data_IF_569548723564
#
_entry.id   IF_569548723564
#
_cell.length_a   1.000
_cell.length_b   1.000
_cell.length_c   1.000
_cell.angle_alpha   90.00
_cell.angle_beta   90.00
_cell.angle_gamma   90.00
#
_symmetry.space_group_name_H-M   'P 1'
#
loop_
_entity.id
_entity.type
_entity.pdbx_description
1 polymer ?
#
# COMPACT_ATOMS: atom_id res chain seq x y z
N UNK A 1 13.55 4.89 -5.86
CA UNK A 1 12.07 5.89 -5.82
C UNK A 1 11.62 4.40 -6.55
N UNK A 2 11.30 3.62 -5.45
CA UNK A 2 9.96 1.84 -5.68
C UNK A 2 9.22 2.45 -5.97
N UNK A 3 8.47 1.86 -7.28
CA UNK A 3 6.69 2.44 -7.28
C UNK A 3 6.08 0.98 -7.13
N UNK A 4 5.29 0.34 -5.99
CA UNK A 4 4.53 -0.67 -6.19
C UNK A 4 3.33 -0.37 -7.03
N UNK A 5 2.70 -1.36 -7.42
CA UNK A 5 1.59 -1.76 -8.41
C UNK A 5 1.34 -3.26 -7.65
N UNK A 6 -0.01 -3.90 -8.26
CA UNK A 6 -1.07 -4.96 -7.55
C UNK A 6 0.17 -6.01 -7.77
N UNK A 7 1.26 -6.21 -8.81
CA UNK A 7 1.83 -7.67 -9.28
C UNK A 7 3.28 -7.33 -8.53
N UNK A 8 3.51 -6.26 -8.07
CA UNK A 8 4.92 -6.23 -7.28
C UNK A 8 4.64 -6.79 -6.09
N UNK A 9 3.35 -6.22 -5.57
CA UNK A 9 2.99 -6.13 -3.97
C UNK A 9 2.66 -8.08 -4.13
N UNK A 10 2.06 -8.50 -4.82
CA UNK A 10 1.94 -10.07 -5.11
C UNK A 10 3.13 -10.73 -5.16
N UNK A 11 4.05 -10.33 -5.90
CA UNK A 11 5.64 -11.46 -6.33
C UNK A 11 6.30 -10.81 -4.68
N UNK A 12 5.95 -9.78 -4.35
CA UNK A 12 6.82 -9.44 -2.81
C UNK A 12 6.68 -10.10 -1.57
N UNK A 13 5.54 -10.07 -1.36
CA UNK A 13 4.73 -10.40 -0.43
C UNK A 13 3.96 -11.20 -0.25
N UNK A 14 3.55 -12.12 -1.26
CA UNK A 14 2.81 -13.24 -1.86
C UNK A 14 3.22 -14.26 -0.65
N UNK A 15 4.99 -14.76 -0.63
CA UNK A 15 5.09 -15.35 0.12
C UNK A 15 5.38 -15.22 1.62
N UNK A 16 4.93 -14.06 1.58
CA UNK A 16 5.31 -13.69 3.26
C UNK A 16 4.05 -13.74 4.48
N UNK A 17 2.69 -14.68 3.25
CA UNK A 17 1.69 -14.31 3.69
C UNK A 17 0.15 -13.29 3.22
N UNK A 18 0.91 -12.63 2.42
CA UNK A 18 -0.21 -11.83 2.27
C UNK A 18 -1.64 -11.92 1.97
N UNK A 19 -2.46 -11.03 2.81
CA UNK A 19 -3.46 -11.50 2.85
C UNK A 19 -4.51 -10.63 2.13
N UNK A 20 -4.32 -9.43 2.00
CA UNK A 20 -4.84 -7.96 1.05
C UNK A 20 -3.96 -6.96 1.09
N UNK A 21 -4.50 -6.21 0.33
CA UNK A 21 -4.06 -4.51 0.27
C UNK A 21 -5.23 -3.93 -0.74
N UNK A 22 -4.63 -2.63 -0.51
CA UNK A 22 -5.61 -1.46 -1.04
C UNK A 22 -4.90 -0.26 -0.88
N UNK A 23 -5.79 0.57 -1.41
CA UNK A 23 -5.46 2.16 -2.09
C UNK A 23 -5.81 2.77 -1.13
N UNK A 24 -5.17 3.94 -0.25
CA UNK A 24 -5.56 4.58 0.53
C UNK A 24 -5.28 5.78 -0.06
N UNK A 25 -6.60 7.11 0.07
CA UNK A 25 -6.14 8.53 -0.61
C UNK A 25 -5.69 9.15 0.99
N UNK A 26 -4.80 10.12 1.39
CA UNK A 26 -5.43 10.83 2.93
C UNK A 26 -4.58 12.22 2.10
N UNK A 27 -5.15 12.80 2.68
CA UNK A 27 -5.43 14.28 2.86
C UNK A 27 -4.27 14.81 3.55
N UNK A 28 -3.60 16.08 2.95
CA UNK A 28 -2.55 16.80 3.95
C UNK A 28 -3.11 17.61 5.01
N UNK A 29 -2.92 17.06 5.96
CA UNK A 29 -3.01 17.80 7.43
C UNK A 29 -3.31 19.21 7.38
N UNK A 30 -2.02 19.32 7.03
CA UNK A 30 -1.31 20.86 6.95
C UNK A 30 -1.56 21.59 5.80
N UNK A 31 -2.35 21.45 4.69
CA UNK A 31 -2.08 21.97 2.98
C UNK A 31 -3.10 21.33 2.16
N UNK A 32 -4.10 21.90 2.85
CA UNK A 32 -5.76 21.63 2.36
C UNK A 32 -5.50 21.93 0.95
N UNK A 33 -4.70 22.80 -0.36
CA UNK A 33 -4.86 22.98 -1.52
C UNK A 33 -3.60 21.85 -2.29
N UNK A 34 -3.26 21.13 -1.36
CA UNK A 34 -1.84 20.12 -2.14
C UNK A 34 -2.65 18.98 -2.85
N UNK A 35 -2.09 18.39 -3.76
CA UNK A 35 -2.64 17.06 -4.06
C UNK A 35 -2.69 15.77 -3.37
N UNK A 36 -3.73 14.81 -2.82
CA UNK A 36 -3.31 13.95 -1.39
C UNK A 36 -2.89 12.82 -1.63
N UNK A 37 -2.11 12.77 -1.09
CA UNK A 37 -1.19 11.22 -0.98
C UNK A 37 -1.65 10.12 -1.23
N UNK A 38 -1.34 9.09 -2.44
CA UNK A 38 -1.95 7.89 -2.47
C UNK A 38 -1.13 7.02 -1.84
N UNK A 39 -1.27 5.97 -1.22
CA UNK A 39 -0.92 5.35 -0.42
C UNK A 39 -0.90 3.41 -0.20
N UNK A 40 -0.20 2.46 -0.61
CA UNK A 40 -0.91 1.17 -0.81
C UNK A 40 -0.62 0.24 0.61
N UNK A 41 -1.60 0.37 1.41
CA UNK A 41 -2.32 -0.72 2.59
C UNK A 41 -1.78 -2.13 2.41
N UNK A 42 -0.47 -2.56 2.58
CA UNK A 42 -0.31 -4.41 2.59
C UNK A 42 -0.43 -5.10 3.74
N UNK A 43 -1.54 -5.57 4.21
CA UNK A 43 -1.73 -6.87 5.49
C UNK A 43 -1.16 -8.25 4.71
N UNK A 44 -0.45 -8.33 5.58
CA UNK A 44 0.46 -9.55 5.70
C UNK A 44 0.24 -10.61 7.29
N UNK A 45 -0.20 -11.59 7.06
CA UNK A 45 -0.39 -12.90 8.22
C UNK A 45 0.88 -13.75 8.56
N UNK A 46 1.70 -13.52 9.25
CA UNK A 46 3.29 -14.69 8.98
C UNK A 46 2.34 -15.45 9.85
N UNK A 47 2.61 -16.78 9.42
CA UNK A 47 1.87 -18.08 9.79
C UNK A 47 0.54 -18.61 9.29
N UNK A 48 0.20 -19.18 8.55
CA UNK A 48 -1.47 -20.05 8.99
C UNK A 48 -1.14 -21.14 9.70
#
# INVERSE_FOLDING_TARGET
MFFYDSDSIKQEFGNYGLVEFSEVVEPHKNAENKPPFKFIMVKCQKGL
#
